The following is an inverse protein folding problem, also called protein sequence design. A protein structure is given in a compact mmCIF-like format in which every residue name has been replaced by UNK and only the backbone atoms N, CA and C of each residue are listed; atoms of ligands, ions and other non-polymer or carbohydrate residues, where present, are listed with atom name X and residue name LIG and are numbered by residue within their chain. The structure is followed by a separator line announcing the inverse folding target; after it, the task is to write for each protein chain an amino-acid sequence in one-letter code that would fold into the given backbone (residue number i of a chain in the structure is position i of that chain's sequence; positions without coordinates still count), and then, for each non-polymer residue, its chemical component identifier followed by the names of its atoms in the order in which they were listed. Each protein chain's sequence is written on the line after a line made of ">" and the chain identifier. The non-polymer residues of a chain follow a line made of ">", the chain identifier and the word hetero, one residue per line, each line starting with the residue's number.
data_IF_749267890035
#
_entry.id   IF_749267890035
#
_cell.length_a   1.000
_cell.length_b   1.000
_cell.length_c   1.000
_cell.angle_alpha   90.00
_cell.angle_beta   90.00
_cell.angle_gamma   90.00
#
_symmetry.space_group_name_H-M   'P 1'
#
loop_
_entity.id
_entity.type
_entity.pdbx_description
1 polymer ?
#
# COMPACT_ATOMS: atom_id res chain seq x y z
N UNK A 1 -10.98 19.45 32.13
CA UNK A 1 -11.32 17.52 32.02
C UNK A 1 -11.94 17.13 30.19
N UNK A 2 -12.57 18.11 29.68
CA UNK A 2 -13.04 17.46 28.21
C UNK A 2 -11.66 18.18 26.90
N UNK A 3 -10.75 18.90 27.41
CA UNK A 3 -9.52 18.82 26.78
C UNK A 3 -8.40 18.17 26.98
N UNK A 4 -8.82 17.30 28.41
CA UNK A 4 -7.80 16.35 28.37
C UNK A 4 -8.38 15.00 27.48
N UNK A 5 -9.23 14.63 27.64
CA UNK A 5 -10.43 13.56 26.59
C UNK A 5 -10.24 13.76 25.55
N UNK A 6 -10.56 14.69 24.77
CA UNK A 6 -9.73 15.09 23.67
C UNK A 6 -8.82 15.22 22.72
N UNK A 7 -8.00 15.72 23.73
CA UNK A 7 -6.40 15.12 23.24
C UNK A 7 -5.81 13.78 23.43
N UNK A 8 -6.32 13.05 24.41
CA UNK A 8 -6.30 11.76 24.28
C UNK A 8 -6.81 10.92 23.47
N UNK A 9 -8.11 11.11 23.05
CA UNK A 9 -8.48 10.56 21.32
C UNK A 9 -8.04 11.23 20.53
N UNK A 10 -7.53 11.70 20.23
CA UNK A 10 -6.47 12.79 18.62
C UNK A 10 -5.20 11.58 18.79
N UNK A 11 -4.86 11.84 19.66
CA UNK A 11 -3.41 11.00 20.01
C UNK A 11 -3.59 9.65 19.62
N UNK A 12 -4.67 9.11 20.08
CA UNK A 12 -4.86 7.55 19.74
C UNK A 12 -5.33 7.19 18.28
N UNK A 13 -5.97 8.06 17.78
CA UNK A 13 -6.63 8.15 16.64
C UNK A 13 -5.30 7.83 15.93
N UNK A 14 -4.42 8.97 15.54
CA UNK A 14 -3.04 9.45 14.87
C UNK A 14 -2.09 7.91 15.15
N UNK A 15 -2.31 7.87 16.36
CA UNK A 15 -0.98 6.54 16.55
C UNK A 15 -1.96 5.39 16.28
N UNK A 16 -2.72 4.97 16.10
CA UNK A 16 -3.57 3.80 15.35
C UNK A 16 -3.31 3.83 14.05
N UNK A 17 -2.95 4.88 13.27
CA UNK A 17 -3.63 5.48 11.81
C UNK A 17 -4.68 5.30 11.54
N UNK A 18 -6.01 5.39 12.00
CA UNK A 18 -7.25 4.69 11.97
C UNK A 18 -7.83 6.04 11.10
N UNK A 19 -7.38 7.46 10.99
CA UNK A 19 -7.68 8.64 9.51
C UNK A 19 -6.55 8.24 8.17
N UNK A 20 -5.74 8.02 8.94
CA UNK A 20 -4.82 7.86 7.11
C UNK A 20 -4.15 6.43 7.42
N UNK A 21 -4.44 5.62 6.30
CA UNK A 21 -4.17 4.65 6.16
C UNK A 21 -2.32 4.84 5.81
N UNK A 22 -1.53 3.74 6.87
CA UNK A 22 0.00 3.84 6.14
C UNK A 22 0.22 2.19 5.45
N UNK A 23 -0.71 1.68 6.11
CA UNK A 23 0.09 0.63 4.99
C UNK A 23 -0.51 -0.36 3.65
N UNK A 24 -0.08 -0.27 2.93
CA UNK A 24 -0.22 -0.29 1.18
C UNK A 24 0.21 -1.67 0.79
N UNK A 25 -0.44 -2.60 0.06
CA UNK A 25 -0.43 -3.78 -0.67
C UNK A 25 0.43 -3.17 -1.73
N UNK A 26 1.62 -3.67 -2.50
CA UNK A 26 1.91 -3.36 -3.41
C UNK A 26 1.99 -4.44 -4.17
N UNK A 27 1.15 -4.30 -5.57
CA UNK A 27 0.83 -5.18 -6.85
C UNK A 27 1.65 -4.77 -8.14
N UNK A 28 2.09 -5.98 -8.21
CA UNK A 28 3.40 -5.79 -9.94
C UNK A 28 2.44 -6.82 -10.71
N UNK A 29 2.90 -5.97 -12.61
CA UNK A 29 2.65 -6.83 -13.44
C UNK A 29 3.57 -6.42 -13.92
N UNK A 30 3.88 -8.35 -15.01
CA UNK A 30 4.92 -8.03 -15.83
C UNK A 30 4.77 -7.38 -16.45
N UNK A 31 4.04 -7.48 -17.60
CA UNK A 31 3.38 -6.86 -18.91
C UNK A 31 1.77 -7.12 -19.56
N UNK A 32 1.05 -7.06 -20.67
CA UNK A 32 -0.06 -7.26 -20.86
C UNK A 32 0.32 -8.45 -21.60
N UNK A 33 -1.11 -9.23 -21.30
CA UNK A 33 -1.05 -11.00 -21.61
C UNK A 33 -2.25 -10.79 -22.79
N UNK A 34 -1.75 -11.39 -23.74
CA UNK A 34 -3.14 -11.30 -24.69
C UNK A 34 -4.05 -12.75 -24.62
N UNK A 35 -4.97 -12.59 -25.41
CA UNK A 35 -6.71 -13.17 -25.10
C UNK A 35 -6.05 -14.57 -25.07
N UNK A 36 -5.39 -15.05 -26.06
CA UNK A 36 -4.53 -16.31 -26.54
C UNK A 36 -3.56 -16.69 -25.68
N UNK A 37 -2.66 -16.27 -24.53
CA UNK A 37 -2.14 -16.76 -23.71
C UNK A 37 -2.29 -17.34 -22.60
N UNK A 38 -1.63 -18.29 -21.92
CA UNK A 38 -1.65 -18.79 -20.72
C UNK A 38 -1.42 -17.15 -19.83
N UNK A 39 -2.03 -17.40 -18.45
CA UNK A 39 -2.31 -15.91 -17.50
C UNK A 39 -0.78 -15.84 -16.76
N UNK A 40 0.29 -17.02 -16.63
CA UNK A 40 1.59 -17.21 -16.26
C UNK A 40 2.40 -17.07 -17.51
N UNK A 41 2.71 -16.67 -18.37
CA UNK A 41 3.13 -16.26 -19.84
C UNK A 41 4.37 -16.02 -19.26
N UNK A 42 4.37 -14.34 -18.61
CA UNK A 42 5.50 -13.96 -18.42
C UNK A 42 6.63 -14.93 -17.38
N UNK A 43 6.50 -15.64 -16.81
CA UNK A 43 6.64 -16.33 -15.38
C UNK A 43 7.37 -17.80 -16.02
N UNK A 44 6.15 -18.41 -16.92
CA UNK A 44 6.30 -20.26 -17.27
C UNK A 44 6.55 -20.20 -18.58
N UNK A 45 6.43 -18.86 -19.55
CA UNK A 45 6.88 -19.09 -20.79
C UNK A 45 7.43 -20.78 -21.56
N UNK A 46 8.66 -20.70 -20.89
CA UNK A 46 9.65 -21.67 -21.42
C UNK A 46 9.28 -23.46 -21.03
N UNK A 47 7.72 -23.53 -20.37
CA UNK A 47 7.69 -24.83 -20.00
C UNK A 47 6.16 -24.96 -21.14
N UNK A 48 5.74 -23.83 -22.21
CA UNK A 48 4.99 -24.00 -23.01
C UNK A 48 5.67 -24.54 -24.60
N UNK A 49 6.88 -24.40 -24.54
CA UNK A 49 7.86 -24.77 -25.72
C UNK A 49 8.35 -26.05 -25.68
N UNK A 50 7.49 -27.13 -26.54
CA UNK A 50 7.72 -28.41 -26.39
C UNK A 50 8.95 -28.74 -27.13
N UNK A 51 9.39 -27.96 -28.11
CA UNK A 51 10.83 -27.93 -29.10
C UNK A 51 12.16 -28.04 -28.15
N UNK A 52 12.84 -29.04 -28.43
CA UNK A 52 13.84 -28.64 -27.49
C UNK A 52 15.42 -27.73 -28.56
N UNK A 53 15.15 -27.11 -29.95
CA UNK A 53 15.90 -26.09 -30.43
C UNK A 53 15.84 -24.73 -29.66
N UNK A 54 17.10 -24.61 -29.68
CA UNK A 54 17.54 -23.32 -28.72
C UNK A 54 17.59 -21.89 -29.60
N UNK A 55 17.69 -21.89 -30.49
CA UNK A 55 17.35 -21.05 -31.09
C UNK A 55 15.79 -20.64 -30.98
N UNK A 56 14.26 -21.08 -31.08
CA UNK A 56 13.37 -21.03 -30.80
C UNK A 56 13.11 -20.08 -29.62
N UNK A 57 13.91 -20.93 -28.46
CA UNK A 57 13.54 -20.65 -26.99
C UNK A 57 14.39 -19.10 -27.13
N UNK A 58 15.31 -18.78 -27.89
CA UNK A 58 15.82 -17.84 -27.24
C UNK A 58 15.09 -16.34 -27.98
N UNK A 59 15.01 -16.71 -29.68
CA UNK A 59 14.00 -15.78 -29.75
C UNK A 59 12.52 -15.78 -28.89
N UNK A 60 12.21 -16.46 -28.43
CA UNK A 60 11.15 -16.60 -27.53
C UNK A 60 11.50 -15.35 -26.39
N UNK A 61 12.78 -15.68 -25.40
CA UNK A 61 13.05 -14.87 -24.66
C UNK A 61 13.28 -13.50 -24.84
N UNK A 62 13.70 -13.35 -26.07
CA UNK A 62 13.92 -12.06 -26.44
C UNK A 62 12.40 -11.26 -26.73
N UNK A 63 11.51 -11.86 -27.35
CA UNK A 63 10.01 -11.65 -26.84
C UNK A 63 9.20 -11.19 -25.87
N UNK A 64 9.72 -12.33 -24.87
CA UNK A 64 9.34 -11.83 -23.63
C UNK A 64 9.74 -10.84 -22.97
N UNK A 65 11.18 -10.56 -23.23
CA UNK A 65 12.17 -9.23 -22.92
C UNK A 65 11.48 -8.36 -23.07
N UNK A 66 11.29 -8.42 -24.26
CA UNK A 66 10.62 -7.08 -25.16
C UNK A 66 9.20 -6.27 -25.09
N UNK A 67 8.89 -7.57 -24.49
CA UNK A 67 6.91 -7.28 -24.11
C UNK A 67 7.06 -6.62 -22.33
N UNK A 68 7.70 -7.25 -21.38
CA UNK A 68 8.04 -7.02 -20.16
C UNK A 68 7.90 -5.03 -20.15
N UNK A 69 6.72 -4.87 -19.93
CA UNK A 69 6.41 -3.38 -19.62
C UNK A 69 5.84 -3.57 -18.22
N UNK A 70 6.99 -3.61 -16.67
CA UNK A 70 6.27 -3.48 -15.47
C UNK A 70 5.50 -2.47 -15.01
N UNK A 71 4.06 -2.61 -14.60
CA UNK A 71 3.42 -1.91 -13.77
C UNK A 71 3.34 -1.82 -12.26
N UNK A 72 3.32 -0.84 -11.25
CA UNK A 72 3.16 -1.41 -10.18
C UNK A 72 1.58 -0.58 -9.42
N UNK A 73 0.74 -1.23 -9.12
CA UNK A 73 -0.51 -0.28 -8.15
C UNK A 73 -0.04 -1.16 -6.46
N UNK A 74 -0.54 0.83 -5.94
CA UNK A 74 -0.55 0.37 -4.65
C UNK A 74 -2.06 0.06 -4.28
N UNK A 75 -2.66 -0.77 -3.23
CA UNK A 75 -3.70 -0.91 -3.04
C UNK A 75 -3.61 -0.57 -1.20
N UNK A 76 -4.76 -0.38 -0.78
CA UNK A 76 -5.24 0.02 0.70
C UNK A 76 -5.73 -0.98 0.96
N UNK A 77 -6.53 -1.83 0.65
CA UNK A 77 -6.90 -3.63 0.99
C UNK A 77 -5.91 -4.43 0.51
N UNK A 78 -5.96 -5.50 1.38
CA UNK A 78 -5.51 -6.78 0.32
C UNK A 78 -6.38 -7.47 0.01
N UNK A 79 -6.25 -7.74 -1.08
CA UNK A 79 -7.58 -8.34 -2.72
C UNK A 79 -7.39 -10.12 -2.91
N UNK A 80 -6.22 -10.33 -2.19
CA UNK A 80 -5.35 -11.34 -2.77
C UNK A 80 -4.36 -11.53 -3.10
N UNK A 81 -3.86 -13.10 -3.73
CA UNK A 81 -1.83 -13.06 -3.72
C UNK A 81 -2.04 -12.42 -5.43
N UNK A 82 -2.95 -12.71 -6.16
CA UNK A 82 -3.14 -12.41 -7.58
C UNK A 82 -4.37 -12.22 -7.59
N UNK A 83 -5.08 -10.96 -9.01
CA UNK A 83 -5.70 -10.85 -9.36
C UNK A 83 -5.23 -10.18 -11.14
N UNK A 84 -6.89 -10.22 -11.86
CA UNK A 84 -6.51 -9.96 -13.13
C UNK A 84 -7.07 -8.69 -13.49
N UNK A 85 -6.75 -7.81 -14.81
CA UNK A 85 -7.38 -6.84 -15.13
C UNK A 85 -7.54 -6.39 -16.32
N UNK A 86 -8.48 -6.21 -16.89
CA UNK A 86 -8.23 -5.92 -17.92
C UNK A 86 -8.04 -4.81 -18.98
N UNK A 87 -7.34 -5.03 -19.90
CA UNK A 87 -6.25 -3.32 -20.58
C UNK A 87 -6.46 -3.41 -21.27
N UNK A 88 -6.02 -2.34 -22.53
CA UNK A 88 -5.95 -2.26 -24.03
C UNK A 88 -5.40 -3.13 -24.64
N UNK A 89 -5.81 -4.17 -25.67
CA UNK A 89 -4.62 -4.77 -25.78
C UNK A 89 -4.48 -6.39 -25.27
N UNK A 90 -5.27 -7.01 -23.72
CA UNK A 90 -5.68 -8.05 -23.10
C UNK A 90 -5.56 -7.45 -21.71
N UNK A 91 -4.90 -8.08 -21.06
CA UNK A 91 -5.07 -8.38 -19.76
C UNK A 91 -3.47 -8.47 -18.79
N UNK A 92 -3.67 -7.91 -17.41
CA UNK A 92 -2.67 -7.83 -16.70
C UNK A 92 -2.88 -8.59 -15.37
N UNK A 93 -2.03 -9.32 -15.14
CA UNK A 93 -1.97 -10.54 -14.06
C UNK A 93 -1.03 -9.32 -13.14
N UNK A 94 -1.61 -9.01 -12.08
CA UNK A 94 -0.87 -8.52 -10.64
C UNK A 94 -0.93 -9.35 -9.51
N UNK A 95 0.46 -9.35 -9.22
CA UNK A 95 0.97 -10.13 -8.00
C UNK A 95 1.55 -10.03 -7.57
N UNK A 96 0.98 -9.90 -5.73
CA UNK A 96 1.70 -9.21 -4.33
C UNK A 96 3.42 -9.45 -4.52
N UNK A 97 3.97 -8.00 -4.48
CA UNK A 97 4.96 -7.72 -4.93
C UNK A 97 5.92 -7.73 -3.84
N UNK A 98 4.98 -6.82 -2.10
CA UNK A 98 5.52 -6.75 -1.07
C UNK A 98 4.08 -6.85 -0.54
N UNK A 99 3.97 -7.83 1.03
CA UNK A 99 3.38 -7.66 1.55
C UNK A 99 2.88 -6.67 2.25
N UNK A 100 3.39 -5.83 2.40
CA UNK A 100 2.78 -4.18 3.07
C UNK A 100 4.40 -3.43 2.83
N UNK A 101 3.92 -2.30 2.13
CA UNK A 101 4.18 -0.93 2.57
C UNK A 101 3.91 -0.21 3.61
N UNK A 102 4.37 0.25 4.36
CA UNK A 102 4.11 1.20 5.49
C UNK A 102 4.77 2.98 4.66
N UNK A 103 3.83 3.45 4.22
CA UNK A 103 4.45 5.11 3.84
C UNK A 103 3.59 6.03 4.98
N UNK A 104 4.66 6.49 5.43
CA UNK A 104 4.21 7.35 6.36
C UNK A 104 3.19 8.49 5.84
N UNK A 105 2.38 9.10 6.92
CA UNK A 105 1.48 9.83 6.36
C UNK A 105 1.40 11.03 7.83
N UNK A 106 2.20 12.23 6.95
CA UNK A 106 2.23 13.93 8.21
C UNK A 106 0.93 13.82 8.67
N UNK A 107 0.00 13.37 8.22
CA UNK A 107 -1.65 14.06 9.34
C UNK A 107 -1.13 12.97 10.44
N UNK A 108 -0.91 11.77 10.32
CA UNK A 108 -1.23 10.68 11.88
C UNK A 108 -0.04 11.63 12.53
N UNK A 109 0.91 12.37 12.18
CA UNK A 109 1.83 12.56 13.03
C UNK A 109 1.60 14.00 13.54
N UNK A 110 0.51 15.09 12.67
CA UNK A 110 -0.11 16.12 13.64
C UNK A 110 -1.26 15.70 14.52
N UNK A 111 -2.00 14.49 14.45
CA UNK A 111 -2.83 14.39 15.04
C UNK A 111 -2.23 13.47 16.34
N UNK A 112 -1.01 13.12 16.53
CA UNK A 112 0.05 12.79 17.73
C UNK A 112 0.03 14.13 18.43
N UNK A 113 0.78 15.14 17.44
CA UNK A 113 1.27 16.31 18.30
C UNK A 113 0.29 17.06 18.88
N UNK A 114 -0.54 17.12 17.87
CA UNK A 114 -2.11 17.87 18.59
C UNK A 114 -2.55 17.43 19.80
N UNK A 115 -2.50 16.27 19.77
CA UNK A 115 -3.22 15.21 21.06
C UNK A 115 -2.47 15.62 22.47
N UNK A 116 -1.05 15.12 21.87
CA UNK A 116 -0.65 15.55 23.25
C UNK A 116 -0.22 17.10 24.13
N UNK A 117 -0.61 18.24 22.58
CA UNK A 117 -0.56 19.23 22.86
C UNK A 117 -1.84 19.67 24.06
N UNK A 118 -2.66 19.53 23.38
CA UNK A 118 -3.99 19.30 24.36
C UNK A 118 -4.32 18.79 25.52
N UNK A 119 -3.61 18.16 25.64
CA UNK A 119 -4.07 16.76 27.14
C UNK A 119 -2.85 17.48 27.88
N UNK A 120 -1.51 18.51 27.73
CA UNK A 120 -0.91 18.96 28.56
C UNK A 120 -1.34 20.27 29.08
N UNK A 121 -2.11 20.66 27.48
CA UNK A 121 -2.44 22.63 28.18
C UNK A 121 -4.14 21.46 29.26
N UNK A 122 -4.54 20.33 28.57
CA UNK A 122 -5.63 20.64 29.70
C UNK A 122 -5.39 19.84 31.30
N UNK A 123 -4.25 19.67 31.09
CA UNK A 123 -3.91 19.49 32.58
C UNK A 123 -3.22 20.64 33.19
N UNK A 124 -2.80 21.28 32.58
CA UNK A 124 -2.00 22.71 33.15
C UNK A 124 -3.03 23.25 33.67
N UNK A 125 -4.11 23.75 33.29
CA UNK A 125 -5.53 24.27 32.94
C UNK A 125 -6.09 23.73 34.51
N UNK A 126 -6.16 22.23 34.61
CA UNK A 126 -6.76 21.54 35.63
C UNK A 126 -6.13 22.13 36.79
N UNK A 127 -4.58 22.42 36.92
CA UNK A 127 -3.73 22.58 37.87
C UNK A 127 -4.07 24.30 38.26
N UNK A 128 -4.24 25.48 37.09
CA UNK A 128 -4.24 26.35 37.45
C UNK A 128 -5.56 27.21 37.89
N UNK A 129 -6.70 26.22 37.38
CA UNK A 129 -8.19 26.54 38.03
C UNK A 129 -8.54 26.96 39.41
N UNK A 130 -7.68 25.94 40.32
CA UNK A 130 -8.07 26.07 41.94
C UNK A 130 -7.16 27.10 42.59
N UNK A 131 -6.31 28.20 41.89
CA UNK A 131 -5.41 29.21 41.88
C UNK A 131 -5.80 30.31 41.44
N UNK A 132 -6.67 30.45 40.27
CA UNK A 132 -7.53 31.57 40.03
C UNK A 132 -9.23 31.72 40.58
N UNK A 133 -9.53 30.94 41.09
CA UNK A 133 -11.35 31.13 41.50
C UNK A 133 -11.02 31.03 43.20
N UNK A 134 -9.70 31.16 43.74
CA UNK A 134 -9.86 31.43 45.29
C UNK A 134 -9.16 33.23 45.28
N UNK A 135 -9.62 34.05 44.45
CA UNK A 135 -10.03 35.42 44.37
C UNK A 135 -11.12 35.89 44.34
#
# INVERSE_FOLDING_TARGET
>A
MFLISFGCALFYAGHKNYLFNERFYEYKSLGVIKTDEPLNVFTHWSNYIIDSNREKREEKTREMLARRVPCFKLMDEYIGESFVEEVEGGKRLYNVDELSRTIPHAGNSWFEFLGILAAVFGLAFALLEPRLTKQ
#
